data_IF_158513792007
#
_entry.id   IF_158513792007
#
_cell.length_a   1.000
_cell.length_b   1.000
_cell.length_c   1.000
_cell.angle_alpha   90.00
_cell.angle_beta   90.00
_cell.angle_gamma   90.00
#
_symmetry.space_group_name_H-M   'P 1'
#
loop_
_entity.id
_entity.type
_entity.pdbx_description
1 polymer ?
#
# COMPACT_ATOMS: atom_id res chain seq x y z
N UNK A 1 -6.40 -19.78 0.35
CA UNK A 1 -5.17 -20.07 -0.11
C UNK A 1 -4.91 -19.13 -1.29
N UNK A 2 -3.58 -18.66 -1.10
CA UNK A 2 -3.08 -17.85 -2.59
C UNK A 2 -2.38 -18.89 -3.86
N UNK A 3 -2.92 -18.30 -4.53
CA UNK A 3 -1.85 -19.12 -5.62
C UNK A 3 -1.04 -18.74 -6.18
N UNK A 4 -0.39 -19.91 -6.38
CA UNK A 4 0.96 -19.91 -6.99
C UNK A 4 1.41 -18.98 -8.11
N UNK A 5 2.50 -18.23 -8.08
CA UNK A 5 2.94 -16.86 -8.80
C UNK A 5 1.90 -15.60 -8.64
N UNK A 6 1.00 -15.34 -7.91
CA UNK A 6 0.27 -14.42 -7.18
C UNK A 6 1.12 -13.17 -7.03
N UNK A 7 0.73 -12.07 -7.68
CA UNK A 7 0.65 -10.76 -7.10
C UNK A 7 -0.33 -10.58 -6.07
N UNK A 8 0.47 -10.05 -4.88
CA UNK A 8 -0.02 -9.76 -3.73
C UNK A 8 0.00 -8.20 -3.00
N UNK A 9 -0.90 -7.34 -3.16
CA UNK A 9 -0.83 -5.94 -2.49
C UNK A 9 -1.28 -5.86 -1.18
N UNK A 10 -0.45 -5.97 -0.59
CA UNK A 10 -0.97 -6.04 1.17
C UNK A 10 -1.40 -4.18 1.36
N UNK A 11 -1.89 -3.96 1.95
CA UNK A 11 -2.48 -2.87 2.43
C UNK A 11 -3.11 -2.52 3.98
N UNK A 12 -2.49 -3.61 4.41
CA UNK A 12 -2.83 -3.34 5.84
C UNK A 12 -1.98 -2.83 6.69
N UNK A 13 -2.98 -1.78 7.15
CA UNK A 13 -2.33 -0.55 8.47
C UNK A 13 -2.53 -0.88 9.57
N UNK A 14 -2.81 -1.71 10.33
CA UNK A 14 -3.52 -2.02 11.30
C UNK A 14 -1.75 -2.01 12.05
N UNK A 15 -1.90 -1.51 13.27
CA UNK A 15 -0.70 -1.19 13.97
C UNK A 15 -1.02 -1.60 15.73
N UNK A 16 -0.55 -2.59 15.88
CA UNK A 16 -0.96 -3.04 17.40
C UNK A 16 0.49 -3.28 18.20
N UNK A 17 0.63 -2.57 19.50
CA UNK A 17 1.74 -2.30 20.43
C UNK A 17 3.17 -1.83 19.26
N UNK A 18 2.61 -0.62 18.45
CA UNK A 18 3.51 -0.03 17.46
C UNK A 18 4.71 -1.02 16.45
N UNK A 19 3.68 -2.01 16.38
CA UNK A 19 4.27 -2.97 15.15
C UNK A 19 3.08 -3.17 13.93
N UNK A 20 3.30 -2.79 12.94
CA UNK A 20 2.53 -2.71 11.42
C UNK A 20 2.56 -4.52 11.17
N UNK A 21 1.05 -4.66 11.14
CA UNK A 21 0.81 -6.16 11.08
C UNK A 21 -0.08 -5.61 9.60
N UNK A 22 0.55 -6.63 8.66
CA UNK A 22 -0.60 -6.48 7.01
C UNK A 22 -1.69 -7.22 7.16
N UNK A 23 -2.16 -7.67 6.48
CA UNK A 23 -3.22 -7.84 5.53
C UNK A 23 -3.63 -9.43 5.64
N UNK A 24 -2.19 -10.41 5.83
CA UNK A 24 -2.10 -11.42 5.59
C UNK A 24 -1.07 -12.21 6.49
N UNK A 25 -1.02 -13.52 6.94
CA UNK A 25 0.05 -13.88 7.63
C UNK A 25 1.06 -13.78 7.27
N UNK A 26 2.10 -13.78 8.69
CA UNK A 26 3.58 -13.71 8.10
C UNK A 26 4.02 -14.20 7.37
N UNK A 27 3.87 -16.06 7.22
CA UNK A 27 4.44 -16.83 6.82
C UNK A 27 4.30 -16.63 5.01
N UNK A 28 3.63 -15.54 4.64
CA UNK A 28 2.85 -15.04 3.56
C UNK A 28 4.30 -14.41 2.67
N UNK A 29 4.73 -13.87 3.77
CA UNK A 29 5.91 -12.81 3.29
C UNK A 29 7.11 -13.51 2.94
N UNK A 30 7.09 -14.79 3.11
CA UNK A 30 8.50 -15.93 3.51
C UNK A 30 8.48 -16.97 1.96
N UNK A 31 7.38 -16.34 0.59
CA UNK A 31 6.97 -17.42 -0.22
C UNK A 31 7.45 -16.79 -1.08
N UNK A 32 8.63 -17.75 -1.93
CA UNK A 32 9.39 -17.23 -2.84
C UNK A 32 8.68 -17.44 -4.28
N UNK A 33 7.86 -17.87 -3.96
CA UNK A 33 6.89 -18.26 -5.65
C UNK A 33 5.74 -17.03 -5.69
N UNK A 34 5.86 -15.61 -4.68
CA UNK A 34 4.96 -14.35 -5.12
C UNK A 34 5.38 -13.01 -5.31
N UNK A 35 5.18 -12.42 -5.73
CA UNK A 35 5.66 -11.21 -6.04
C UNK A 35 4.83 -10.43 -4.95
N UNK A 36 5.36 -9.64 -3.94
CA UNK A 36 4.34 -9.20 -2.99
C UNK A 36 4.95 -7.80 -2.03
N UNK A 37 3.91 -6.84 -2.03
CA UNK A 37 4.35 -5.68 -1.40
C UNK A 37 5.08 -5.95 -0.35
N UNK A 38 6.47 -5.21 0.17
CA UNK A 38 6.78 -5.03 1.58
C UNK A 38 6.42 -4.91 1.94
N UNK A 39 6.90 -5.42 3.66
CA UNK A 39 6.23 -4.97 4.69
C UNK A 39 6.07 -3.21 5.48
N UNK A 40 7.29 -2.63 5.09
CA UNK A 40 7.73 -1.25 5.17
C UNK A 40 7.81 -1.18 3.73
N UNK A 41 7.51 0.36 3.49
CA UNK A 41 7.62 1.03 2.13
C UNK A 41 6.84 0.41 0.94
N UNK A 42 5.83 -0.59 1.34
CA UNK A 42 4.99 -0.59 0.14
C UNK A 42 3.65 0.27 0.35
N UNK A 43 2.70 -0.74 0.49
CA UNK A 43 1.59 0.82 0.15
C UNK A 43 1.53 2.06 0.87
N UNK A 44 1.47 2.00 2.14
CA UNK A 44 1.46 3.21 3.10
C UNK A 44 2.17 4.51 2.66
N UNK A 45 3.42 4.27 2.21
CA UNK A 45 4.07 5.62 1.60
C UNK A 45 3.40 6.17 -0.02
N UNK A 46 2.95 5.29 -0.63
CA UNK A 46 2.20 5.96 -2.04
C UNK A 46 1.00 6.19 -2.03
N UNK A 47 0.03 5.59 -0.51
CA UNK A 47 -1.57 6.36 -0.03
C UNK A 47 -0.66 7.68 0.36
N UNK A 48 0.44 8.05 1.00
CA UNK A 48 0.50 9.51 1.04
C UNK A 48 1.00 10.37 -0.06
N UNK A 49 2.01 9.93 -1.42
CA UNK A 49 1.92 10.05 -2.52
C UNK A 49 0.74 10.66 -3.32
N UNK A 50 -0.34 9.36 -3.50
CA UNK A 50 -1.46 9.50 -4.24
C UNK A 50 -2.48 10.92 -3.49
N UNK A 51 -2.50 10.91 -1.99
CA UNK A 51 -3.13 11.94 -1.32
C UNK A 51 -2.54 13.40 -1.86
N UNK A 52 -1.27 13.40 -1.74
CA UNK A 52 -0.81 14.64 -1.92
C UNK A 52 -1.07 15.02 -3.81
N UNK A 53 -0.82 14.35 -4.58
CA UNK A 53 -1.51 14.07 -6.07
C UNK A 53 -3.00 14.54 -6.16
N UNK A 54 -3.61 14.08 -5.58
CA UNK A 54 -5.18 14.36 -5.17
C UNK A 54 -5.29 16.15 -4.90
N UNK A 55 -4.33 16.57 -3.77
CA UNK A 55 -4.45 18.20 -3.73
C UNK A 55 -4.24 18.78 -4.78
N UNK A 56 -2.80 18.08 -5.00
CA UNK A 56 -2.53 19.39 -6.46
C UNK A 56 -3.44 20.07 -7.53
N UNK A 57 -4.00 18.25 -8.13
CA UNK A 57 -4.63 18.73 -8.73
C UNK A 57 -6.07 19.09 -8.68
N UNK A 58 -6.70 19.05 -7.33
CA UNK A 58 -7.73 20.02 -6.55
C UNK A 58 -7.53 21.14 -6.99
N UNK A 59 -6.38 21.48 -6.19
CA UNK A 59 -6.16 22.96 -6.43
C UNK A 59 -5.88 23.41 -8.11
N UNK A 60 -5.22 22.60 -8.99
CA UNK A 60 -4.68 23.22 -10.20
C UNK A 60 -6.00 23.43 -10.79
N UNK A 61 -7.14 22.59 -10.47
CA UNK A 61 -8.53 22.11 -11.41
C UNK A 61 -9.20 23.29 -10.89
N UNK A 62 -9.36 23.98 -9.95
CA UNK A 62 -9.73 25.26 -9.11
C UNK A 62 -9.38 26.43 -9.85
N UNK A 63 -7.69 26.57 -10.07
CA UNK A 63 -7.11 27.10 -10.77
C UNK A 63 -7.60 27.65 -12.44
N UNK A 64 -7.60 26.70 -13.04
CA UNK A 64 -7.77 26.78 -14.68
C UNK A 64 -9.74 26.91 -14.93
N UNK A 65 -10.66 26.78 -13.91
CA UNK A 65 -11.71 27.31 -14.06
C UNK A 65 -12.43 28.46 -13.82
N UNK A 66 -11.22 29.56 -12.59
CA UNK A 66 -11.45 31.34 -12.45
C UNK A 66 -11.04 31.93 -13.42
#
# INVERSE_FOLDING_TARGET
MIKQDAVVVDAGVASEDGKTLGNVSPEVYEREDLTITPVKGGVGPLTVCALFENVIRAAGGLYEKS
#
